data_IF_990575079806
#
_entry.id   IF_990575079806
#
_cell.length_a   1.000
_cell.length_b   1.000
_cell.length_c   1.000
_cell.angle_alpha   90.00
_cell.angle_beta   90.00
_cell.angle_gamma   90.00
#
_symmetry.space_group_name_H-M   'P 1'
#
loop_
_entity.id
_entity.type
_entity.pdbx_description
1 polymer ?
#
# COMPACT_ATOMS: atom_id res chain seq x y z
N UNK A 1 9.79 -9.24 -9.88
CA UNK A 1 9.40 -10.02 -9.14
C UNK A 1 8.79 -10.99 -8.49
N UNK A 2 9.26 -11.97 -7.23
CA UNK A 2 8.80 -13.03 -7.09
C UNK A 2 7.16 -12.39 -6.08
N UNK A 3 7.66 -11.11 -5.66
CA UNK A 3 6.95 -10.44 -4.88
C UNK A 3 7.17 -9.13 -4.36
N UNK A 4 6.35 -8.32 -4.34
CA UNK A 4 6.66 -6.76 -4.16
C UNK A 4 5.87 -6.19 -2.53
N UNK A 5 6.50 -5.99 -2.00
CA UNK A 5 6.22 -5.36 -0.55
C UNK A 5 6.26 -3.85 -0.92
N UNK A 6 4.94 -2.80 -0.57
CA UNK A 6 5.28 -1.94 -0.51
C UNK A 6 5.02 -0.50 0.60
N UNK A 7 5.47 0.10 1.01
CA UNK A 7 5.38 0.51 2.47
C UNK A 7 4.45 1.94 2.15
N UNK A 8 3.83 1.97 3.51
CA UNK A 8 2.64 2.74 3.59
C UNK A 8 1.59 2.57 2.83
N UNK A 9 0.27 3.53 2.01
CA UNK A 9 -0.12 3.37 1.22
C UNK A 9 -0.09 2.73 -0.36
N UNK A 10 -0.44 2.11 -1.21
CA UNK A 10 0.34 1.31 -2.46
C UNK A 10 0.23 2.91 -3.30
N UNK A 11 0.98 2.72 -4.23
CA UNK A 11 1.13 3.85 -5.07
C UNK A 11 0.68 2.66 -6.38
N UNK A 12 -0.71 3.49 -6.98
CA UNK A 12 -1.51 3.26 -7.93
C UNK A 12 -0.63 2.89 -9.10
N UNK A 13 0.50 3.54 -9.45
CA UNK A 13 1.15 2.07 -10.65
C UNK A 13 1.44 0.98 -10.35
N UNK A 14 1.15 0.49 -9.18
CA UNK A 14 1.97 -0.94 -8.67
C UNK A 14 0.69 -1.83 -9.19
N UNK A 15 -0.73 -0.74 -9.87
CA UNK A 15 -1.92 -1.91 -10.20
C UNK A 15 -2.23 -1.65 -11.55
N UNK A 16 -1.38 -0.60 -12.43
CA UNK A 16 -1.52 -0.50 -13.57
C UNK A 16 -1.23 -2.41 -14.23
N UNK A 17 -1.92 -2.41 -15.73
CA UNK A 17 -1.56 -3.68 -16.44
C UNK A 17 0.28 -3.56 -16.72
N UNK A 18 0.98 -2.51 -16.89
CA UNK A 18 1.75 -2.82 -17.23
C UNK A 18 2.93 -2.92 -16.32
N UNK A 19 2.67 -2.76 -14.89
CA UNK A 19 3.54 -3.45 -13.70
C UNK A 19 3.18 -4.68 -13.46
N UNK A 20 2.09 -5.23 -13.62
CA UNK A 20 1.76 -6.81 -13.33
C UNK A 20 3.07 -7.79 -13.59
N UNK A 21 3.89 -8.06 -14.76
CA UNK A 21 5.11 -8.71 -15.03
C UNK A 21 5.74 -8.58 -14.18
N UNK A 22 5.89 -7.18 -13.61
CA UNK A 22 7.12 -6.81 -13.15
C UNK A 22 7.03 -6.98 -11.41
N UNK A 23 5.63 -7.76 -11.03
CA UNK A 23 5.30 -7.45 -9.53
C UNK A 23 5.31 -8.49 -8.77
N UNK A 24 4.77 -9.30 -9.48
CA UNK A 24 4.36 -10.41 -8.84
C UNK A 24 3.26 -10.57 -7.74
N UNK A 25 3.67 -11.21 -6.37
CA UNK A 25 2.42 -10.78 -5.69
C UNK A 25 2.71 -9.52 -4.80
N UNK A 26 1.28 -9.02 -4.84
CA UNK A 26 1.40 -7.60 -3.91
C UNK A 26 1.11 -7.66 -2.34
N UNK A 27 1.72 -6.93 -1.77
CA UNK A 27 1.95 -6.28 -0.19
C UNK A 27 1.81 -5.55 0.12
N UNK A 28 0.75 -5.02 1.24
CA UNK A 28 1.73 -3.67 2.10
C UNK A 28 2.01 -4.09 3.66
N UNK A 29 2.90 -3.08 3.98
CA UNK A 29 3.54 -3.15 5.45
C UNK A 29 3.38 -2.00 5.66
N UNK A 30 2.82 -2.13 7.12
CA UNK A 30 2.51 -0.77 8.03
C UNK A 30 4.40 -0.44 8.64
N UNK A 31 4.32 0.74 8.43
CA UNK A 31 5.82 1.56 8.46
C UNK A 31 5.40 2.51 9.51
N UNK A 32 3.71 2.35 10.47
CA UNK A 32 3.44 2.90 11.54
C UNK A 32 3.46 4.84 11.09
N UNK A 33 2.91 4.82 9.62
CA UNK A 33 2.77 6.42 9.44
C UNK A 33 1.24 6.98 10.18
N UNK A 34 1.34 7.79 10.64
CA UNK A 34 -0.37 8.31 11.30
C UNK A 34 -1.20 8.83 10.63
N UNK A 35 -2.01 7.88 10.83
CA UNK A 35 -3.57 8.30 9.65
C UNK A 35 -3.55 9.65 9.37
N UNK A 36 -3.21 10.95 10.28
CA UNK A 36 -3.29 12.07 9.87
C UNK A 36 -2.41 12.88 9.40
N UNK A 37 -1.14 11.91 8.93
CA UNK A 37 -0.55 12.53 7.83
C UNK A 37 -1.43 12.01 6.23
N UNK A 38 -1.92 11.36 6.17
CA UNK A 38 -2.92 10.93 5.00
C UNK A 38 -3.43 12.52 4.90
N UNK A 39 -3.84 12.69 5.86
CA UNK A 39 -5.96 13.72 5.85
C UNK A 39 -5.29 14.97 5.43
N UNK A 40 -3.45 15.31 5.66
CA UNK A 40 -3.29 16.70 5.11
C UNK A 40 -3.00 16.71 3.69
N UNK A 41 -2.75 18.00 3.33
CA UNK A 41 -2.58 18.21 2.03
C UNK A 41 -0.92 17.96 1.64
N UNK A 42 -0.72 17.52 0.32
CA UNK A 42 -1.62 17.41 -0.79
C UNK A 42 -2.63 16.07 -0.63
N UNK A 43 -2.42 15.37 0.06
CA UNK A 43 -2.84 14.04 -0.23
C UNK A 43 -4.63 14.16 0.21
N UNK A 44 -4.92 14.52 1.41
CA UNK A 44 -5.99 14.44 1.94
C UNK A 44 -7.33 13.82 1.54
N UNK A 45 -6.46 12.07 2.31
CA UNK A 45 -7.15 11.34 2.02
C UNK A 45 -7.64 10.52 3.61
N UNK A 46 -8.68 9.74 3.49
CA UNK A 46 -9.25 9.62 4.30
C UNK A 46 -9.12 7.97 4.32
N UNK A 47 -8.44 7.50 5.30
CA UNK A 47 -7.67 6.03 5.26
C UNK A 47 -8.70 5.48 6.31
N UNK A 48 -8.77 3.82 6.17
CA UNK A 48 -9.38 3.20 6.85
C UNK A 48 -8.38 3.02 7.94
N UNK A 49 -8.39 0.98 8.46
CA UNK A 49 -7.41 0.43 9.32
C UNK A 49 -6.47 -0.66 8.34
N UNK A 50 -6.48 -0.08 7.62
CA UNK A 50 -5.62 -0.98 6.10
C UNK A 50 -4.45 -2.20 6.78
N UNK A 51 -4.17 -1.95 7.92
CA UNK A 51 -3.46 -3.03 9.29
C UNK A 51 -3.87 -3.77 9.89
N UNK A 52 -5.61 -3.78 10.04
CA UNK A 52 -5.84 -4.31 11.15
C UNK A 52 -6.26 -5.85 11.15
N UNK A 53 -5.74 -6.46 9.97
CA UNK A 53 -5.48 -7.70 9.58
C UNK A 53 -3.83 -8.36 10.16
N UNK A 54 -2.89 -7.50 10.07
CA UNK A 54 -1.76 -7.59 10.36
C UNK A 54 -0.69 -6.90 10.19
N UNK A 55 0.27 -6.60 11.02
CA UNK A 55 1.57 -6.03 9.90
C UNK A 55 2.00 -5.99 8.47
N UNK A 56 1.64 -7.17 7.69
CA UNK A 56 2.03 -7.46 6.62
C UNK A 56 0.64 -7.75 5.96
N UNK A 57 0.26 -6.59 4.68
CA UNK A 57 -1.34 -7.66 4.13
C UNK A 57 -1.11 -7.83 2.80
N UNK A 58 -1.91 -9.00 2.45
CA UNK A 58 -1.78 -9.17 1.07
C UNK A 58 -2.63 -8.51 0.29
N UNK A 59 -2.34 -8.24 -1.22
CA UNK A 59 -3.58 -7.25 -1.81
C UNK A 59 -4.03 -8.20 -3.26
N UNK A 60 -2.97 -9.01 -3.08
CA UNK A 60 -3.56 -9.86 -4.42
C UNK A 60 -2.18 -11.34 -4.55
#
# INVERSE_FOLDING_TARGET
AAATLTLALPKTGLRAPAAEPFTGELYLADISVPPALYARPPLNLTVGFPFAAGEIVRLR
#
